data_IF_715211080301
#
_entry.id   IF_715211080301
#
_cell.length_a   1.000
_cell.length_b   1.000
_cell.length_c   1.000
_cell.angle_alpha   90.00
_cell.angle_beta   90.00
_cell.angle_gamma   90.00
#
_symmetry.space_group_name_H-M   'P 1'
#
loop_
_entity.id
_entity.type
_entity.pdbx_description
1 polymer ?
#
# COMPACT_ATOMS: atom_id res chain seq x y z
N UNK A 1 15.46 13.37 26.97
CA UNK A 1 15.69 14.34 25.96
C UNK A 1 16.80 14.41 25.69
N UNK A 2 17.95 14.57 26.03
CA UNK A 2 19.58 14.59 25.23
C UNK A 2 19.86 13.25 24.49
N UNK A 3 19.48 12.16 25.28
CA UNK A 3 19.78 11.16 24.34
C UNK A 3 19.20 10.94 22.87
N UNK A 4 17.66 11.16 22.94
CA UNK A 4 17.08 10.94 21.74
C UNK A 4 17.89 12.18 20.34
N UNK A 5 18.23 13.18 21.16
CA UNK A 5 18.92 14.07 20.26
C UNK A 5 20.28 13.84 19.43
N UNK A 6 20.80 12.70 20.30
CA UNK A 6 21.91 12.04 19.56
C UNK A 6 21.64 11.05 18.53
N UNK A 7 21.19 9.92 18.59
CA UNK A 7 20.44 8.75 18.00
C UNK A 7 19.70 10.03 16.61
N UNK A 8 19.10 10.83 16.91
CA UNK A 8 18.67 11.49 15.73
C UNK A 8 19.77 12.20 14.82
N UNK A 9 20.74 12.77 15.47
CA UNK A 9 22.14 13.15 15.16
C UNK A 9 22.77 12.85 14.44
N UNK A 10 22.54 11.02 14.78
CA UNK A 10 23.51 10.15 14.38
C UNK A 10 22.72 9.69 12.59
N UNK A 11 21.49 9.48 13.34
CA UNK A 11 20.38 9.29 11.80
C UNK A 11 20.46 9.82 10.75
N UNK A 12 20.75 11.34 11.07
CA UNK A 12 20.92 12.20 10.19
C UNK A 12 21.90 12.66 9.18
N UNK A 13 22.82 12.73 10.39
CA UNK A 13 24.38 12.61 9.60
C UNK A 13 24.89 11.03 9.42
N UNK A 14 24.29 9.89 9.46
CA UNK A 14 24.13 8.82 8.28
C UNK A 14 23.43 8.86 7.11
N UNK A 15 22.20 9.10 7.36
CA UNK A 15 21.74 9.54 5.73
C UNK A 15 22.26 10.70 4.91
N UNK A 16 22.65 12.13 5.33
CA UNK A 16 23.39 12.59 4.73
C UNK A 16 24.60 12.15 3.86
N UNK A 17 25.56 11.38 4.80
CA UNK A 17 26.85 10.44 4.30
C UNK A 17 26.07 9.63 3.38
N UNK A 18 25.39 8.46 3.45
CA UNK A 18 25.02 7.82 2.22
C UNK A 18 24.03 8.58 1.02
N UNK A 19 23.56 9.70 1.11
CA UNK A 19 23.43 10.44 0.57
C UNK A 19 24.68 11.28 -0.11
N UNK A 20 25.20 11.61 -0.08
CA UNK A 20 26.63 11.77 -0.48
C UNK A 20 27.04 10.57 -1.48
N UNK A 21 27.49 9.94 -0.81
CA UNK A 21 27.70 8.43 -1.69
C UNK A 21 26.76 8.16 -2.59
N UNK A 22 25.95 8.17 -2.74
CA UNK A 22 24.84 7.89 -3.68
C UNK A 22 24.95 9.17 -4.96
N UNK A 23 24.79 10.05 -4.51
CA UNK A 23 24.80 11.24 -5.31
C UNK A 23 26.35 11.51 -6.28
N UNK A 24 27.43 10.53 -6.14
CA UNK A 24 28.03 10.19 -6.84
C UNK A 24 28.75 9.00 -6.85
N UNK A 25 28.68 8.18 -8.03
CA UNK A 25 30.01 7.55 -8.44
C UNK A 25 31.43 8.15 -8.25
N UNK A 26 32.53 7.45 -7.16
CA UNK A 26 33.89 8.36 -7.68
C UNK A 26 33.95 7.76 -8.92
N UNK A 27 34.55 8.89 -9.83
CA UNK A 27 35.33 8.83 -10.93
C UNK A 27 36.21 8.09 -10.27
N UNK A 28 36.79 6.79 -10.72
CA UNK A 28 37.33 5.61 -10.26
C UNK A 28 37.53 4.50 -9.34
N UNK A 29 36.36 3.88 -9.15
CA UNK A 29 36.24 2.71 -8.93
C UNK A 29 35.64 1.78 -10.04
N UNK A 30 36.42 1.11 -10.35
CA UNK A 30 35.84 -0.08 -11.11
C UNK A 30 34.72 -1.09 -10.43
N UNK A 31 33.50 -1.04 -10.61
CA UNK A 31 32.84 -1.86 -9.82
C UNK A 31 32.95 -3.26 -10.90
N UNK A 32 33.66 -3.78 -11.97
CA UNK A 32 34.02 -4.74 -12.28
C UNK A 32 34.55 -6.43 -11.92
N UNK A 33 34.44 -6.31 -10.76
CA UNK A 33 35.01 -7.05 -9.61
C UNK A 33 33.43 -7.84 -9.12
N UNK A 34 32.52 -7.03 -8.69
CA UNK A 34 30.94 -7.41 -8.36
C UNK A 34 30.45 -7.18 -9.76
N UNK A 35 30.64 -8.77 -10.51
CA UNK A 35 29.55 -9.33 -11.79
C UNK A 35 29.44 -8.75 -12.86
N UNK A 36 30.23 -9.02 -13.61
CA UNK A 36 29.97 -9.01 -15.26
C UNK A 36 28.54 -8.82 -15.69
N UNK A 37 27.85 -7.86 -15.80
CA UNK A 37 26.84 -7.79 -17.16
C UNK A 37 26.87 -5.94 -17.50
N UNK A 38 27.23 -5.64 -18.36
CA UNK A 38 27.33 -4.60 -18.77
C UNK A 38 25.78 -4.03 -19.20
N UNK A 39 26.12 -2.80 -18.93
CA UNK A 39 24.62 -2.01 -19.14
C UNK A 39 25.23 -1.40 -21.04
N UNK A 40 24.30 -2.10 -21.44
CA UNK A 40 24.57 -1.70 -22.81
C UNK A 40 23.88 -0.38 -23.36
N UNK A 41 24.66 0.17 -23.68
CA UNK A 41 24.31 1.89 -24.67
C UNK A 41 23.33 2.16 -25.33
N UNK A 42 21.81 2.08 -24.50
CA UNK A 42 21.11 2.71 -25.39
C UNK A 42 20.52 4.02 -24.60
N UNK A 43 20.42 5.18 -25.74
CA UNK A 43 19.55 5.93 -25.36
C UNK A 43 18.40 5.98 -24.43
N UNK A 44 18.23 7.13 -23.05
CA UNK A 44 16.89 6.70 -22.50
C UNK A 44 15.82 6.82 -22.85
N UNK A 45 15.08 5.29 -23.09
CA UNK A 45 13.59 5.57 -23.31
C UNK A 45 12.96 6.30 -22.72
N UNK A 46 12.45 7.54 -23.43
CA UNK A 46 11.29 7.83 -22.40
C UNK A 46 10.35 6.66 -21.74
N UNK A 47 11.08 6.33 -20.35
CA UNK A 47 10.15 5.72 -19.55
C UNK A 47 9.10 6.65 -19.16
N UNK A 48 7.63 6.07 -19.70
CA UNK A 48 6.78 7.08 -18.53
C UNK A 48 6.91 6.23 -17.08
N UNK A 49 7.36 7.13 -16.58
CA UNK A 49 7.30 7.32 -15.21
C UNK A 49 5.76 6.68 -14.26
N UNK A 50 5.19 5.49 -14.96
CA UNK A 50 3.99 5.00 -14.44
C UNK A 50 4.02 4.07 -12.70
N UNK A 51 4.39 5.47 -12.30
CA UNK A 51 4.66 5.32 -10.75
C UNK A 51 4.17 3.80 -10.06
N UNK A 52 4.80 3.01 -9.57
CA UNK A 52 4.49 2.22 -8.69
C UNK A 52 3.73 2.15 -7.63
N UNK A 53 2.76 2.94 -7.40
CA UNK A 53 2.21 2.58 -6.22
C UNK A 53 1.67 1.25 -6.10
N UNK A 54 1.95 0.53 -5.53
CA UNK A 54 1.90 -1.41 -5.32
C UNK A 54 0.40 -1.35 -5.38
N UNK A 55 -0.19 -1.84 -7.05
CA UNK A 55 -1.11 -2.71 -7.58
C UNK A 55 -2.00 -3.67 -5.68
N UNK A 56 -2.90 -3.78 -5.54
CA UNK A 56 -3.61 -4.04 -4.93
C UNK A 56 -3.58 -5.83 -5.28
N UNK A 57 -2.93 -6.60 -4.15
CA UNK A 57 -2.68 -7.98 -4.39
C UNK A 57 -3.68 -8.52 -4.61
N UNK A 58 -4.56 -9.49 -4.75
CA UNK A 58 -5.57 -10.17 -5.41
C UNK A 58 -5.90 -10.83 -4.09
N UNK A 59 -4.31 -11.14 -3.48
CA UNK A 59 -3.91 -12.15 -2.31
C UNK A 59 -4.32 -11.12 -1.05
N UNK A 60 -4.64 -9.85 -0.94
CA UNK A 60 -5.00 -9.20 0.01
C UNK A 60 -6.56 -9.49 0.90
N UNK A 61 -7.02 -10.07 -0.35
CA UNK A 61 -8.29 -10.34 -0.08
C UNK A 61 -8.94 -12.23 0.79
N UNK A 62 -7.52 -12.93 -0.07
CA UNK A 62 -7.89 -14.09 0.46
C UNK A 62 -7.93 -14.32 1.88
N UNK A 63 -8.86 -15.21 2.46
CA UNK A 63 -9.24 -15.77 3.84
C UNK A 63 -7.70 -16.27 4.05
N UNK A 64 -7.01 -16.57 5.07
CA UNK A 64 -5.76 -16.85 5.45
C UNK A 64 -6.31 -18.47 5.67
N UNK A 65 -5.87 -19.21 5.44
CA UNK A 65 -6.36 -21.52 5.42
C UNK A 65 -5.99 -21.18 7.40
N UNK A 66 -7.33 -21.56 7.43
CA UNK A 66 -7.79 -21.59 8.69
C UNK A 66 -6.41 -22.65 9.54
N UNK A 67 -5.32 -21.94 10.12
CA UNK A 67 -4.75 -22.39 10.76
C UNK A 67 -5.59 -22.57 12.37
N UNK A 68 -6.12 -24.02 12.94
CA UNK A 68 -6.54 -24.35 13.89
C UNK A 68 -6.30 -23.91 15.58
N UNK A 69 -5.30 -22.96 15.38
CA UNK A 69 -4.78 -21.98 16.34
C UNK A 69 -5.77 -20.70 16.54
N UNK A 70 -6.68 -20.60 17.05
CA UNK A 70 -7.18 -19.82 17.52
C UNK A 70 -6.29 -18.15 17.65
N UNK A 71 -5.03 -18.00 18.57
CA UNK A 71 -3.78 -16.99 18.99
C UNK A 71 -3.50 -16.29 17.54
N UNK A 72 -2.95 -17.47 16.81
CA UNK A 72 -2.26 -17.26 15.42
C UNK A 72 -3.15 -16.47 14.46
N UNK A 73 -4.70 -17.01 14.45
CA UNK A 73 -5.71 -16.40 13.78
C UNK A 73 -5.86 -14.72 14.36
N UNK A 74 -5.85 -14.26 15.48
CA UNK A 74 -5.94 -13.22 16.36
C UNK A 74 -5.25 -12.62 16.22
N UNK A 75 -3.50 -13.10 16.02
CA UNK A 75 -2.15 -12.23 15.70
C UNK A 75 -2.36 -11.22 14.25
N UNK A 76 -2.99 -12.95 13.50
CA UNK A 76 -2.82 -12.25 11.87
C UNK A 76 -3.93 -10.92 11.86
N UNK A 77 -5.04 -11.23 12.54
CA UNK A 77 -6.59 -10.17 11.87
C UNK A 77 -5.89 -8.80 13.09
N UNK A 78 -4.81 -8.65 14.02
CA UNK A 78 -4.57 -7.78 14.80
C UNK A 78 -3.25 -6.94 13.76
N UNK A 79 -2.28 -7.87 12.31
CA UNK A 79 -1.76 -7.16 11.78
C UNK A 79 -2.51 -6.58 10.97
N UNK A 80 -3.20 -7.59 10.34
CA UNK A 80 -4.35 -6.87 9.42
C UNK A 80 -5.30 -5.45 9.81
N UNK A 81 -5.37 -5.33 11.17
CA UNK A 81 -6.30 -3.86 10.88
C UNK A 81 -5.19 -2.74 11.58
N UNK A 82 -3.80 -3.39 11.69
CA UNK A 82 -2.94 -2.24 11.86
C UNK A 82 -3.16 -1.39 10.20
N UNK A 83 -2.35 -2.45 8.93
CA UNK A 83 -2.07 -1.89 7.93
C UNK A 83 -3.71 -1.69 7.25
N UNK A 84 -4.30 -1.89 7.93
CA UNK A 84 -5.98 -1.53 7.14
C UNK A 84 -5.99 0.09 7.54
N UNK A 85 -5.90 0.16 9.11
CA UNK A 85 -5.91 1.49 9.68
C UNK A 85 -4.93 2.39 9.10
N UNK A 86 -3.55 2.15 8.90
CA UNK A 86 -2.60 2.79 8.11
C UNK A 86 -3.12 3.29 7.28
N UNK A 87 -3.36 2.46 6.24
CA UNK A 87 -3.91 2.64 4.67
C UNK A 87 -5.05 4.04 4.46
N UNK A 88 -5.95 3.83 5.74
CA UNK A 88 -7.24 4.79 6.03
C UNK A 88 -6.45 6.12 6.52
N UNK A 89 -5.64 6.13 6.99
CA UNK A 89 -4.99 7.77 7.69
C UNK A 89 -4.44 7.96 6.63
N UNK A 90 -3.53 7.35 5.77
CA UNK A 90 -3.31 7.85 4.68
C UNK A 90 -3.64 8.80 3.94
N UNK A 91 -3.36 9.60 3.37
CA UNK A 91 -3.79 10.77 2.89
C UNK A 91 -3.90 10.55 0.99
N UNK A 92 -5.01 10.82 0.38
CA UNK A 92 -5.06 10.77 -0.78
C UNK A 92 -4.27 11.63 -1.56
N UNK A 93 -3.39 11.72 -2.73
CA UNK A 93 -2.56 12.72 -3.10
C UNK A 93 -4.02 13.27 -4.20
N UNK A 94 -4.21 14.43 -4.07
CA UNK A 94 -4.98 15.00 -5.20
C UNK A 94 -3.90 15.55 -6.11
N UNK A 95 -4.12 15.68 -7.59
CA UNK A 95 -3.55 16.59 -8.34
C UNK A 95 -3.41 17.86 -7.60
N UNK A 96 -1.82 17.92 -8.19
CA UNK A 96 -2.02 20.08 -7.71
C UNK A 96 -2.95 20.77 -8.68
N UNK A 97 -4.43 20.87 -8.83
CA UNK A 97 -4.52 21.77 -9.96
C UNK A 97 -5.04 22.94 -9.52
N UNK A 98 -3.85 23.41 -8.84
CA UNK A 98 -3.41 25.33 -8.63
C UNK A 98 -2.65 25.88 -9.54
N UNK A 99 -3.46 27.16 -10.04
CA UNK A 99 -3.16 27.92 -11.14
C UNK A 99 -1.81 28.99 -10.49
N UNK A 100 -1.23 28.25 -9.66
CA UNK A 100 0.09 28.93 -9.29
C UNK A 100 1.36 28.56 -8.96
N UNK A 101 1.26 27.16 -9.65
CA UNK A 101 2.57 26.17 -9.96
C UNK A 101 3.50 26.48 -11.17
N UNK A 102 3.84 27.98 -10.95
CA UNK A 102 4.90 28.70 -12.35
C UNK A 102 6.33 28.64 -10.94
N UNK A 103 6.47 27.10 -11.07
CA UNK A 103 8.02 26.54 -10.51
C UNK A 103 8.30 25.30 -10.84
N UNK A 104 8.79 25.06 -11.89
CA UNK A 104 9.77 24.01 -12.01
C UNK A 104 10.14 23.42 -11.00
N UNK A 105 9.69 23.33 -9.96
CA UNK A 105 10.84 22.20 -9.07
C UNK A 105 10.28 20.85 -9.66
N UNK A 106 11.74 20.59 -9.99
CA UNK A 106 12.10 18.79 -10.38
C UNK A 106 11.54 18.38 -9.33
N UNK A 107 11.18 17.24 -9.91
CA UNK A 107 9.82 15.74 -8.49
C UNK A 107 10.64 15.25 -8.06
N UNK A 108 10.52 16.37 -6.39
CA UNK A 108 11.04 15.27 -5.55
C UNK A 108 9.91 15.14 -4.76
N UNK A 109 10.29 13.81 -4.74
CA UNK A 109 9.86 12.82 -3.78
C UNK A 109 8.41 12.93 -3.66
N UNK A 110 6.86 13.30 -4.10
CA UNK A 110 5.90 13.23 -3.78
C UNK A 110 5.47 11.89 -3.15
N UNK A 111 5.79 11.44 -3.05
CA UNK A 111 5.42 9.72 -2.06
C UNK A 111 5.51 10.02 -0.44
N UNK A 112 6.59 10.77 -0.64
CA UNK A 112 6.61 9.84 0.56
C UNK A 112 5.81 11.31 2.52
N UNK A 113 5.19 11.52 1.56
CA UNK A 113 4.55 12.92 2.56
C UNK A 113 3.35 12.26 2.98
N UNK A 114 2.71 11.29 2.69
CA UNK A 114 1.11 10.73 3.15
C UNK A 114 1.06 9.25 4.12
N UNK A 115 2.80 9.26 4.06
CA UNK A 115 2.52 7.77 4.84
C UNK A 115 2.41 7.96 5.92
N UNK A 116 1.98 6.80 6.48
CA UNK A 116 1.10 6.51 7.97
C UNK A 116 1.38 5.37 8.59
N UNK A 117 1.80 5.47 9.62
CA UNK A 117 2.31 3.47 10.31
C UNK A 117 1.40 3.71 12.21
N UNK A 118 0.73 2.67 12.16
CA UNK A 118 0.16 2.35 13.20
C UNK A 118 0.50 1.34 14.11
N UNK A 119 0.70 1.16 15.41
CA UNK A 119 0.65 0.80 16.11
C UNK A 119 0.03 0.12 17.34
N UNK A 120 -0.28 -0.48 17.99
CA UNK A 120 -1.03 -1.53 19.05
C UNK A 120 -0.63 -1.80 20.40
N UNK A 121 -1.07 -0.93 20.91
CA UNK A 121 -0.34 -1.51 22.83
C UNK A 121 -2.07 -2.16 23.87
N UNK A 122 -1.37 -2.88 24.08
CA UNK A 122 -2.55 -3.91 25.15
C UNK A 122 -2.67 -3.39 26.60
N UNK A 123 -2.89 -2.65 27.02
CA UNK A 123 -2.92 -2.60 28.41
C UNK A 123 -4.09 -3.44 29.28
N UNK A 124 -3.67 -4.77 29.42
CA UNK A 124 -4.51 -5.23 30.66
C UNK A 124 -5.26 -4.95 31.67
N UNK A 125 -4.00 -4.37 32.33
CA UNK A 125 -4.22 -3.29 33.43
C UNK A 125 -5.77 -2.38 33.68
N UNK A 126 -5.70 -1.66 32.85
CA UNK A 126 -6.83 -0.35 31.96
C UNK A 126 -7.97 -1.44 31.23
N UNK A 127 -7.95 -2.32 30.91
CA UNK A 127 -8.32 -3.10 30.19
C UNK A 127 -8.77 -2.75 28.66
N UNK A 128 -7.73 -2.12 28.21
CA UNK A 128 -7.39 -1.28 27.26
C UNK A 128 -6.92 -1.56 25.78
N UNK A 129 -7.47 -1.33 24.97
CA UNK A 129 -6.40 -1.66 23.55
C UNK A 129 -6.32 0.04 22.96
N UNK A 130 -4.88 0.74 22.98
CA UNK A 130 -4.55 2.10 22.39
C UNK A 130 -3.78 1.83 20.84
N UNK A 131 -3.75 2.33 19.96
CA UNK A 131 -3.84 2.22 18.86
C UNK A 131 -3.09 4.17 18.99
N UNK A 132 -1.21 3.32 18.54
CA UNK A 132 -0.39 4.58 18.43
C UNK A 132 -0.52 5.13 16.75
N UNK A 133 -0.96 6.27 16.18
CA UNK A 133 -0.81 6.87 14.94
C UNK A 133 0.56 7.88 14.55
N UNK A 134 1.40 7.19 13.46
CA UNK A 134 2.04 8.25 13.00
C UNK A 134 1.74 8.36 11.88
N UNK A 135 2.19 9.92 11.37
CA UNK A 135 2.06 10.18 9.79
C UNK A 135 2.97 10.75 9.49
N UNK A 136 3.86 10.94 8.19
CA UNK A 136 4.99 11.41 7.95
C UNK A 136 4.77 13.15 7.94
N UNK A 137 3.43 14.01 7.57
CA UNK A 137 3.02 15.49 7.87
C UNK A 137 2.66 15.46 8.74
N UNK A 138 2.28 14.51 9.97
CA UNK A 138 1.56 14.84 11.03
C UNK A 138 0.10 14.43 11.11
N UNK A 139 -1.01 14.04 11.66
CA UNK A 139 -1.81 14.08 12.26
C UNK A 139 -2.41 15.71 12.03
N UNK A 140 -3.42 15.69 11.09
CA UNK A 140 -4.39 17.13 11.64
C UNK A 140 -5.52 16.71 11.93
N UNK A 141 -6.37 18.23 12.42
CA UNK A 141 -7.96 18.08 12.93
C UNK A 141 -8.89 16.94 12.12
N UNK A 142 -9.20 16.87 10.75
CA UNK A 142 -9.85 15.70 10.28
C UNK A 142 -9.26 14.12 10.64
N UNK A 143 -8.64 13.84 10.70
CA UNK A 143 -7.86 12.46 11.19
C UNK A 143 -8.17 12.41 12.38
N UNK A 144 -8.16 13.85 13.56
CA UNK A 144 -8.52 13.26 15.06
C UNK A 144 -9.90 13.01 14.64
N UNK A 145 -10.66 14.14 14.07
CA UNK A 145 -12.68 13.71 14.37
C UNK A 145 -12.84 12.17 13.70
N UNK A 146 -11.96 12.09 12.79
CA UNK A 146 -12.29 10.95 12.78
C UNK A 146 -11.94 10.01 13.45
N UNK A 147 -10.89 9.48 13.88
CA UNK A 147 -10.79 8.38 14.97
C UNK A 147 -10.90 8.56 16.22
N UNK A 148 -11.52 10.22 16.72
CA UNK A 148 -12.53 10.30 17.99
C UNK A 148 -13.91 9.76 17.60
N UNK A 149 -14.46 9.78 16.67
CA UNK A 149 -15.85 9.00 15.80
C UNK A 149 -15.18 7.00 15.85
N UNK A 150 -14.30 6.97 14.93
CA UNK A 150 -14.04 5.43 15.41
C UNK A 150 -13.94 5.00 16.74
N UNK A 151 -12.90 5.70 17.27
CA UNK A 151 -13.04 5.12 19.00
C UNK A 151 -14.64 4.81 19.59
N UNK A 152 -15.03 5.68 19.49
CA UNK A 152 -16.57 5.37 19.91
C UNK A 152 -17.39 4.62 19.19
N UNK A 153 -17.35 3.91 17.76
CA UNK A 153 -18.03 2.78 17.14
C UNK A 153 -17.37 1.91 17.86
N UNK A 154 -15.86 1.58 17.22
CA UNK A 154 -15.17 0.16 18.36
C UNK A 154 -15.39 -0.20 19.71
N UNK A 155 -15.10 1.31 20.28
CA UNK A 155 -15.83 0.75 21.89
C UNK A 155 -17.42 0.49 22.06
N UNK A 156 -17.88 0.71 21.64
CA UNK A 156 -19.68 0.47 21.36
C UNK A 156 -19.94 -0.83 21.13
N UNK A 157 -18.99 -1.24 20.30
CA UNK A 157 -19.36 -2.79 19.03
C UNK A 157 -18.33 -3.81 20.37
N UNK A 158 -17.83 -3.70 20.98
CA UNK A 158 -17.03 -4.55 22.20
C UNK A 158 -17.49 -4.31 23.08
N UNK A 159 -18.39 -2.85 23.75
CA UNK A 159 -19.20 -3.15 24.39
C UNK A 159 -20.80 -4.09 24.36
N UNK A 160 -21.35 -3.71 23.28
CA UNK A 160 -22.72 -4.44 23.16
C UNK A 160 -22.71 -5.39 22.50
N UNK A 161 -21.36 -5.76 21.82
CA UNK A 161 -21.61 -7.02 20.64
C UNK A 161 -21.19 -6.43 19.43
N UNK A 162 -21.36 -7.37 18.37
CA UNK A 162 -21.60 -6.72 16.74
C UNK A 162 -22.81 -6.96 16.47
N UNK A 163 -23.74 -5.71 16.00
CA UNK A 163 -24.79 -5.64 15.68
C UNK A 163 -24.65 -5.95 14.02
N UNK A 164 -25.32 -6.08 13.01
CA UNK A 164 -25.17 -6.08 11.92
C UNK A 164 -25.13 -4.86 10.99
N UNK A 165 -25.79 -3.37 11.87
CA UNK A 165 -25.10 -2.20 11.43
C UNK A 165 -24.06 -1.72 11.66
N UNK A 166 -23.37 -2.22 12.48
CA UNK A 166 -22.19 -1.74 12.50
C UNK A 166 -21.37 -1.78 11.86
N UNK A 167 -20.78 -2.83 10.95
CA UNK A 167 -19.90 -2.74 9.69
C UNK A 167 -20.23 -2.02 8.84
N UNK A 168 -21.56 -1.44 8.87
CA UNK A 168 -22.30 -0.57 7.93
C UNK A 168 -22.04 0.91 8.44
N UNK A 169 -21.72 1.76 9.69
CA UNK A 169 -21.46 2.46 10.41
C UNK A 169 -19.90 2.86 10.33
N UNK A 170 -19.26 1.92 10.67
CA UNK A 170 -17.93 2.05 10.45
C UNK A 170 -17.05 2.07 9.02
N UNK A 171 -18.53 1.74 7.92
CA UNK A 171 -17.55 1.60 6.63
C UNK A 171 -18.37 3.23 6.00
N UNK A 172 -19.36 3.42 6.45
CA UNK A 172 -19.98 4.86 6.31
C UNK A 172 -18.78 6.16 6.45
N UNK A 173 -18.23 5.71 8.31
CA UNK A 173 -16.74 6.92 8.56
C UNK A 173 -15.64 6.81 7.98
N UNK A 174 -15.20 5.63 7.33
CA UNK A 174 -13.89 5.45 6.79
C UNK A 174 -14.23 5.87 5.25
N UNK A 175 -15.46 5.79 4.74
CA UNK A 175 -15.84 6.41 2.82
C UNK A 175 -15.52 7.64 3.39
N UNK A 176 -16.57 8.33 4.56
CA UNK A 176 -16.59 10.05 4.66
C UNK A 176 -15.18 10.48 4.52
N UNK A 177 -14.10 9.51 5.97
CA UNK A 177 -12.79 10.33 5.63
C UNK A 177 -12.19 10.05 4.13
N UNK A 178 -12.27 9.09 3.20
CA UNK A 178 -11.64 8.62 2.46
C UNK A 178 -12.01 9.46 0.71
N UNK A 179 -13.20 9.83 1.19
CA UNK A 179 -13.64 10.70 -0.01
C UNK A 179 -13.11 11.02 -1.42
N UNK A 180 -11.88 11.66 -1.34
CA UNK A 180 -10.71 12.02 -2.14
C UNK A 180 -10.56 10.88 -2.97
N UNK A 181 -10.13 9.91 -2.27
CA UNK A 181 -9.30 8.43 -2.52
C UNK A 181 -10.85 7.62 -3.82
N UNK A 182 -12.07 8.02 -3.35
CA UNK A 182 -13.15 7.38 -3.43
C UNK A 182 -13.39 7.63 -4.64
N UNK A 183 -13.67 9.09 -4.59
CA UNK A 183 -13.73 9.75 -5.95
C UNK A 183 -13.18 9.65 -7.19
N UNK A 184 -11.65 9.93 -7.15
CA UNK A 184 -10.37 9.64 -7.88
C UNK A 184 -10.74 8.12 -8.24
N UNK A 185 -10.86 7.29 -7.71
CA UNK A 185 -10.98 5.78 -8.71
C UNK A 185 -12.01 5.24 -9.20
N UNK A 186 -13.25 5.87 -8.99
CA UNK A 186 -14.82 6.05 -9.13
C UNK A 186 -14.44 6.57 -10.66
N UNK A 187 -13.82 7.80 -10.58
CA UNK A 187 -13.70 8.48 -12.10
C UNK A 187 -12.34 7.42 -13.02
N UNK A 188 -11.67 6.91 -12.27
CA UNK A 188 -10.84 5.88 -13.25
C UNK A 188 -11.43 4.83 -14.10
N UNK A 189 -12.30 4.42 -13.12
CA UNK A 189 -12.94 3.27 -13.86
C UNK A 189 -14.15 3.88 -14.86
N UNK A 190 -14.86 5.12 -14.56
CA UNK A 190 -15.92 5.95 -15.63
C UNK A 190 -15.36 5.83 -16.82
N UNK A 191 -13.75 6.61 -16.55
CA UNK A 191 -12.48 6.72 -17.86
C UNK A 191 -12.68 5.49 -18.48
N UNK A 192 -12.26 4.54 -18.47
CA UNK A 192 -11.93 3.10 -18.80
C UNK A 192 -13.28 2.90 -19.36
N UNK A 193 -14.35 2.95 -19.20
CA UNK A 193 -15.32 2.77 -19.11
C UNK A 193 -15.83 3.39 -21.02
N UNK A 194 -15.33 4.76 -20.74
CA UNK A 194 -15.88 5.72 -21.77
C UNK A 194 -14.87 5.88 -22.40
N UNK A 195 -13.18 5.37 -22.13
CA UNK A 195 -12.54 5.23 -23.20
C UNK A 195 -12.85 3.65 -24.16
N UNK A 196 -13.28 2.67 -23.92
CA UNK A 196 -14.22 1.37 -23.82
C UNK A 196 -15.09 1.92 -25.10
N UNK A 197 -16.20 2.29 -24.43
CA UNK A 197 -16.85 3.23 -25.57
C UNK A 197 -16.29 3.49 -26.57
N UNK A 198 -15.94 4.58 -26.54
CA UNK A 198 -15.23 5.29 -27.87
C UNK A 198 -14.15 4.32 -28.97
N UNK A 199 -14.03 3.26 -28.30
CA UNK A 199 -13.29 2.37 -29.49
C UNK A 199 -14.58 1.85 -30.53
N UNK A 200 -14.17 2.42 -31.49
CA UNK A 200 -15.16 1.88 -32.50
C UNK A 200 -15.03 0.39 -32.71
N UNK A 201 -15.64 -0.16 -32.49
CA UNK A 201 -15.74 -2.12 -32.80
C UNK A 201 -16.05 -1.87 -34.00
N UNK A 202 -14.86 -2.36 -35.29
CA UNK A 202 -14.85 -2.26 -36.29
C UNK A 202 -16.82 -3.10 -36.78
N UNK A 203 -17.17 -2.81 -37.58
CA UNK A 203 -18.98 -3.21 -37.68
C UNK A 203 -18.23 -4.20 -39.14
N UNK A 204 -19.04 -6.06 -38.37
CA UNK A 204 -18.59 -6.86 -39.23
C UNK A 204 -16.88 -7.63 -38.98
N UNK A 205 -16.94 -8.37 -38.04
CA UNK A 205 -16.45 -9.78 -38.26
C UNK A 205 -16.45 -10.59 -39.06
N UNK A 206 -16.32 -10.32 -40.24
CA UNK A 206 -16.03 -11.89 -41.43
C UNK A 206 -15.32 -12.86 -40.70
N UNK A 207 -15.83 -13.91 -41.24
CA UNK A 207 -15.10 -15.21 -41.06
C UNK A 207 -13.42 -15.81 -41.24
N UNK A 208 -13.31 -14.73 -41.98
CA UNK A 208 -11.87 -14.65 -42.29
C UNK A 208 -11.00 -14.03 -41.43
N UNK A 209 -11.23 -12.97 -41.03
CA UNK A 209 -10.91 -12.08 -39.71
C UNK A 209 -10.84 -12.77 -38.31
N UNK A 210 -11.99 -13.97 -38.29
CA UNK A 210 -11.74 -14.93 -37.09
C UNK A 210 -10.52 -16.01 -37.04
N UNK A 211 -10.60 -16.42 -38.14
CA UNK A 211 -9.84 -17.52 -38.72
C UNK A 211 -8.49 -16.62 -38.41
N UNK A 212 -8.11 -15.71 -39.12
CA UNK A 212 -6.70 -14.97 -38.54
C UNK A 212 -6.72 -15.11 -37.13
N UNK A 213 -7.06 -14.66 -36.77
CA UNK A 213 -7.08 -14.13 -34.99
C UNK A 213 -7.09 -15.56 -34.09
N UNK A 214 -7.81 -16.69 -34.66
CA UNK A 214 -7.68 -17.45 -33.93
C UNK A 214 -6.39 -18.79 -34.25
N UNK A 215 -5.76 -18.07 -35.75
CA UNK A 215 -4.61 -18.93 -36.28
C UNK A 215 -3.39 -18.33 -35.88
N UNK A 216 -3.42 -17.05 -35.03
CA UNK A 216 -2.02 -16.20 -34.58
C UNK A 216 -2.39 -16.66 -33.14
N UNK A 217 -2.99 -17.03 -32.42
CA UNK A 217 -3.27 -17.47 -30.72
C UNK A 217 -3.05 -18.62 -30.82
N UNK A 218 -3.12 -19.80 -31.74
CA UNK A 218 -2.46 -21.29 -31.44
C UNK A 218 -0.80 -21.51 -31.58
N UNK A 219 -0.12 -20.68 -31.17
CA UNK A 219 1.15 -21.07 -31.42
C UNK A 219 1.44 -21.96 -30.04
N UNK A 220 1.82 -23.27 -30.19
CA UNK A 220 2.08 -24.21 -29.60
C UNK A 220 2.74 -23.93 -28.46
N UNK A 221 2.05 -24.01 -27.29
CA UNK A 221 2.74 -23.59 -26.14
C UNK A 221 3.96 -24.84 -25.60
N UNK A 222 4.88 -25.38 -26.05
CA UNK A 222 5.40 -26.39 -25.44
C UNK A 222 5.93 -26.13 -23.70
N UNK A 223 4.73 -27.57 -23.22
CA UNK A 223 4.73 -27.35 -21.77
C UNK A 223 6.02 -28.66 -21.90
N UNK A 224 7.18 -28.89 -21.55
CA UNK A 224 7.93 -29.32 -20.63
C UNK A 224 7.82 -31.20 -21.44
N UNK A 225 8.05 -30.78 -22.88
CA UNK A 225 8.70 -31.72 -23.76
C UNK A 225 7.38 -32.54 -24.07
N UNK A 226 5.96 -31.81 -24.20
CA UNK A 226 5.09 -32.75 -24.96
C UNK A 226 3.96 -31.61 -26.06
N UNK A 227 4.50 -31.75 -27.08
CA UNK A 227 3.81 -31.02 -28.04
C UNK A 227 1.99 -31.75 -28.50
N UNK A 228 0.90 -31.41 -27.83
CA UNK A 228 0.12 -31.53 -28.11
C UNK A 228 -0.55 -31.06 -29.13
N UNK A 229 -0.58 -31.46 -30.44
CA UNK A 229 -1.51 -31.02 -31.48
C UNK A 229 -2.65 -30.81 -32.04
N UNK A 230 -3.66 -30.05 -31.37
CA UNK A 230 -4.85 -30.00 -30.95
C UNK A 230 -5.45 -29.95 -33.07
N UNK A 231 -5.25 -30.96 -33.79
CA UNK A 231 -5.69 -31.16 -34.87
C UNK A 231 -7.02 -31.66 -34.55
N UNK A 232 -8.07 -31.24 -35.28
CA UNK A 232 -9.21 -31.42 -35.53
C UNK A 232 -9.39 -33.10 -35.62
N UNK A 233 -10.06 -34.24 -34.73
CA UNK A 233 -10.43 -35.07 -35.39
C UNK A 233 -12.33 -34.86 -34.91
N UNK A 234 -13.22 -35.76 -35.78
CA UNK A 234 -14.48 -35.77 -35.64
C UNK A 234 -14.84 -35.83 -33.31
N UNK A 235 -15.87 -35.41 -33.43
CA UNK A 235 -17.03 -35.84 -32.13
C UNK A 235 -17.04 -37.10 -32.16
N UNK A 236 -16.10 -37.96 -31.29
CA UNK A 236 -16.85 -39.39 -31.11
C UNK A 236 -17.35 -38.84 -29.25
N UNK A 237 -18.91 -39.20 -29.04
CA UNK A 237 -19.62 -39.52 -27.89
C UNK A 237 -19.30 -40.83 -26.81
N UNK A 238 -18.61 -40.09 -25.60
CA UNK A 238 -18.62 -40.89 -24.43
C UNK A 238 -18.71 -40.08 -23.47
N UNK A 239 -19.52 -39.14 -22.40
CA UNK A 239 -20.02 -40.25 -21.92
C UNK A 239 -19.03 -40.44 -20.18
N UNK A 240 -19.72 -39.18 -19.30
CA UNK A 240 -18.89 -39.12 -18.17
C UNK A 240 -17.73 -38.66 -17.51
N UNK A 241 -18.29 -37.23 -18.05
CA UNK A 241 -17.48 -35.69 -16.70
C UNK A 241 -17.95 -36.24 -15.79
N UNK A 242 -17.02 -35.75 -14.51
CA UNK A 242 -17.49 -35.75 -13.02
C UNK A 242 -18.31 -34.52 -13.38
N UNK A 243 -19.83 -34.51 -13.03
CA UNK A 243 -20.45 -33.24 -12.58
C UNK A 243 -19.80 -31.62 -12.29
N UNK A 244 -19.17 -30.70 -13.29
CA UNK A 244 -18.97 -30.06 -12.62
C UNK A 244 -20.34 -28.46 -13.12
N UNK A 245 -21.05 -28.98 -11.56
CA UNK A 245 -22.35 -28.30 -11.30
C UNK A 245 -21.98 -27.04 -11.49
N UNK A 246 -22.08 -26.00 -12.45
CA UNK A 246 -22.36 -24.64 -12.30
C UNK A 246 -22.92 -24.38 -10.80
N UNK A 247 -23.07 -23.61 -9.94
CA UNK A 247 -24.03 -23.22 -9.41
C UNK A 247 -24.57 -22.13 -9.79
N UNK A 248 -26.04 -22.26 -10.18
CA UNK A 248 -26.60 -21.23 -11.49
C UNK A 248 -27.05 -19.90 -10.19
N UNK A 249 -27.00 -19.77 -8.95
CA UNK A 249 -26.88 -18.90 -8.37
C UNK A 249 -25.66 -18.05 -8.30
N UNK A 250 -24.54 -18.69 -8.17
CA UNK A 250 -23.61 -18.00 -7.61
C UNK A 250 -22.91 -17.56 -9.41
N UNK A 251 -23.31 -17.97 -10.22
CA UNK A 251 -23.33 -17.43 -11.74
C UNK A 251 -24.06 -15.95 -11.74
N UNK A 252 -25.35 -16.15 -11.29
CA UNK A 252 -26.11 -15.08 -11.33
C UNK A 252 -25.75 -13.37 -10.66
N UNK A 253 -25.38 -13.94 -8.83
CA UNK A 253 -24.59 -12.76 -8.29
C UNK A 253 -23.35 -12.32 -9.18
N UNK A 254 -22.15 -12.85 -9.81
CA UNK A 254 -21.51 -12.30 -11.11
C UNK A 254 -21.44 -11.70 -12.00
N UNK A 255 -22.97 -12.27 -12.74
CA UNK A 255 -23.51 -10.90 -13.77
C UNK A 255 -23.87 -9.66 -13.17
N UNK A 256 -25.09 -10.35 -12.53
CA UNK A 256 -25.41 -8.57 -11.56
C UNK A 256 -24.64 -7.72 -11.27
N UNK A 257 -23.64 -8.19 -10.49
CA UNK A 257 -22.55 -7.21 -10.17
C UNK A 257 -21.62 -6.72 -11.40
N UNK A 258 -21.47 -7.56 -12.22
CA UNK A 258 -20.60 -6.86 -13.59
C UNK A 258 -21.96 -5.97 -14.11
N UNK A 259 -23.42 -6.18 -14.45
CA UNK A 259 -24.07 -5.24 -14.60
C UNK A 259 -24.05 -3.95 -13.79
N UNK A 260 -23.96 -4.30 -12.60
CA UNK A 260 -23.91 -3.01 -11.49
C UNK A 260 -22.67 -2.10 -11.70
N UNK A 261 -21.71 -3.05 -11.40
CA UNK A 261 -20.39 -2.13 -12.49
C UNK A 261 -20.42 -1.20 -13.46
N UNK A 262 -21.10 -1.68 -14.66
CA UNK A 262 -21.35 -0.88 -15.94
C UNK A 262 -22.18 0.24 -15.70
N UNK A 263 -24.02 0.03 -15.09
CA UNK A 263 -24.62 0.88 -14.14
C UNK A 263 -24.24 1.86 -13.53
N UNK A 264 -23.21 1.72 -12.30
CA UNK A 264 -22.71 2.96 -11.74
C UNK A 264 -21.56 3.39 -12.26
N UNK A 265 -21.05 2.96 -13.12
CA UNK A 265 -19.87 3.64 -13.64
C UNK A 265 -19.85 4.45 -15.19
N UNK A 266 -20.91 3.63 -16.16
CA UNK A 266 -21.14 3.68 -17.68
C UNK A 266 -21.92 5.32 -18.16
N UNK A 267 -22.62 5.89 -16.96
CA UNK A 267 -23.46 6.85 -16.72
C UNK A 267 -22.99 8.10 -16.70
N UNK A 268 -22.57 9.04 -17.68
CA UNK A 268 -22.19 10.74 -17.40
C UNK A 268 -22.93 11.35 -16.33
N UNK A 269 -24.04 11.08 -16.23
CA UNK A 269 -25.19 12.19 -15.76
C UNK A 269 -25.75 11.75 -13.96
N UNK A 270 -24.83 12.09 -13.38
CA UNK A 270 -25.29 13.15 -12.13
C UNK A 270 -24.49 13.17 -11.39
N UNK A 271 -24.33 14.29 -10.67
CA UNK A 271 -23.55 15.06 -9.63
C UNK A 271 -23.80 14.15 -8.52
N UNK A 272 -23.03 13.45 -7.66
CA UNK A 272 -23.20 12.30 -6.44
C UNK A 272 -23.85 10.57 -7.09
N UNK A 273 -22.89 10.39 -7.27
CA UNK A 273 -23.24 8.60 -6.47
C UNK A 273 -23.83 8.70 -5.20
N UNK A 274 -24.68 8.24 -5.27
CA UNK A 274 -25.44 7.54 -3.86
C UNK A 274 -24.42 7.31 -2.87
N UNK A 275 -23.97 6.98 -1.69
CA UNK A 275 -23.08 6.56 -0.93
C UNK A 275 -23.74 5.01 -0.55
N UNK A 276 -24.76 5.19 -0.03
CA UNK A 276 -25.47 3.88 -0.02
C UNK A 276 -25.84 2.79 -1.11
N UNK A 277 -25.69 3.20 -2.36
CA UNK A 277 -25.46 2.72 -3.55
C UNK A 277 -24.09 1.98 -3.91
N UNK A 278 -23.27 2.88 -3.81
CA UNK A 278 -21.63 2.33 -3.85
C UNK A 278 -21.17 1.30 -2.59
N UNK A 279 -22.04 1.41 -1.46
CA UNK A 279 -21.62 0.65 -0.70
C UNK A 279 -22.27 -0.58 -0.57
N UNK A 280 -23.55 -0.63 -0.91
CA UNK A 280 -23.84 -2.25 -1.22
C UNK A 280 -23.63 -2.99 -2.34
N UNK A 281 -23.11 -1.82 -3.28
CA UNK A 281 -22.56 -2.44 -4.26
C UNK A 281 -20.81 -2.81 -3.94
N UNK A 282 -19.93 -2.08 -3.06
CA UNK A 282 -18.27 -2.49 -2.51
C UNK A 282 -18.80 -4.24 -1.78
N UNK A 283 -19.98 -3.81 -0.70
CA UNK A 283 -20.36 -5.01 0.16
C UNK A 283 -20.45 -6.67 -0.82
N UNK A 284 -21.07 -6.72 -1.90
CA UNK A 284 -21.61 -7.53 -2.77
C UNK A 284 -19.89 -7.98 -3.69
N UNK A 285 -19.44 -6.59 -4.14
CA UNK A 285 -17.94 -6.67 -4.78
C UNK A 285 -16.92 -7.48 -3.83
N UNK A 286 -16.70 -7.10 -2.66
CA UNK A 286 -15.70 -7.61 -2.00
C UNK A 286 -16.37 -9.63 -1.68
N UNK A 287 -17.26 -9.60 -1.22
CA UNK A 287 -18.14 -11.26 -1.38
C UNK A 287 -17.63 -12.04 -2.46
N UNK A 288 -17.67 -11.16 -3.68
CA UNK A 288 -17.35 -11.91 -5.31
C UNK A 288 -15.69 -12.33 -5.13
N UNK A 289 -14.91 -11.25 -4.91
CA UNK A 289 -13.62 -10.86 -4.91
C UNK A 289 -12.76 -11.49 -3.84
N UNK A 290 -13.45 -12.05 -2.45
CA UNK A 290 -13.07 -13.41 -1.94
C UNK A 290 -13.13 -14.03 -2.08
N UNK A 291 -14.20 -14.92 -2.80
CA UNK A 291 -14.59 -16.31 -3.63
C UNK A 291 -13.93 -16.49 -4.81
N UNK A 292 -12.64 -17.61 -4.42
CA UNK A 292 -11.86 -18.08 -5.62
C UNK A 292 -12.09 -18.71 -7.06
N UNK A 293 -13.55 -19.29 -6.89
CA UNK A 293 -14.23 -19.40 -8.10
C UNK A 293 -14.64 -18.19 -8.90
N UNK A 294 -15.17 -17.24 -8.14
CA UNK A 294 -16.59 -16.20 -8.48
C UNK A 294 -15.65 -14.99 -9.52
N UNK A 295 -14.45 -14.48 -8.65
CA UNK A 295 -13.53 -13.74 -8.99
C UNK A 295 -13.11 -13.78 -10.38
N UNK A 296 -12.73 -15.13 -10.97
CA UNK A 296 -12.16 -15.32 -12.09
C UNK A 296 -13.25 -15.47 -13.53
N UNK A 297 -14.52 -15.05 -12.52
CA UNK A 297 -15.82 -15.34 -13.77
C UNK A 297 -16.07 -14.06 -13.86
N UNK A 298 -15.82 -12.95 -12.47
CA UNK A 298 -15.94 -11.59 -12.69
C UNK A 298 -15.08 -10.91 -13.69
N UNK A 299 -13.69 -11.31 -13.57
CA UNK A 299 -12.85 -11.10 -14.28
C UNK A 299 -12.83 -10.69 -15.87
N UNK A 300 -13.39 -12.18 -16.24
CA UNK A 300 -13.65 -12.34 -18.05
C UNK A 300 -15.20 -11.66 -18.31
N UNK A 301 -16.19 -11.70 -17.46
CA UNK A 301 -16.94 -10.44 -17.36
C UNK A 301 -16.89 -9.03 -18.02
N UNK A 302 -15.67 -8.66 -17.04
CA UNK A 302 -15.26 -7.16 -16.85
C UNK A 302 -14.36 -7.14 -18.14
N UNK A 303 -13.79 -8.03 -18.37
CA UNK A 303 -12.46 -7.82 -19.49
C UNK A 303 -13.53 -7.99 -21.19
N UNK A 304 -14.61 -8.86 -20.94
CA UNK A 304 -15.36 -8.60 -22.18
C UNK A 304 -15.95 -7.05 -22.05
N UNK A 305 -16.60 -6.62 -21.36
CA UNK A 305 -17.07 -4.88 -21.37
C UNK A 305 -16.00 -4.11 -21.83
N UNK A 306 -14.82 -4.53 -21.66
CA UNK A 306 -13.64 -3.33 -22.17
C UNK A 306 -13.30 -3.63 -23.01
N UNK A 307 -13.86 -4.41 -23.90
CA UNK A 307 -13.88 -4.94 -25.39
C UNK A 307 -12.62 -5.76 -25.46
N UNK A 308 -11.71 -6.08 -24.59
CA UNK A 308 -10.16 -7.40 -24.48
C UNK A 308 -9.44 -6.25 -24.03
N UNK A 309 -9.08 -5.03 -23.94
CA UNK A 309 -8.48 -4.12 -23.94
C UNK A 309 -7.81 -4.34 -22.16
N UNK A 310 -6.45 -5.26 -22.21
CA UNK A 310 -5.97 -5.55 -21.25
C UNK A 310 -5.27 -4.45 -20.10
N UNK A 311 -5.52 -2.52 -21.27
CA UNK A 311 -5.10 -1.71 -20.36
C UNK A 311 -5.75 -1.03 -19.58
N UNK A 312 -7.58 -1.00 -20.31
CA UNK A 312 -8.29 -0.23 -19.67
C UNK A 312 -8.85 -1.41 -18.72
N UNK A 313 -8.48 -2.98 -18.89
CA UNK A 313 -9.40 -3.37 -17.51
C UNK A 313 -8.36 -3.74 -16.36
N UNK A 314 -6.87 -3.61 -16.58
CA UNK A 314 -6.17 -3.48 -15.30
C UNK A 314 -6.40 -2.04 -14.81
N UNK A 315 -6.81 -1.14 -15.65
CA UNK A 315 -6.97 0.20 -15.10
C UNK A 315 -8.44 0.61 -14.21
N UNK A 316 -9.46 -0.86 -14.55
CA UNK A 316 -10.47 -0.30 -13.75
C UNK A 316 -10.52 -1.28 -12.42
N UNK A 317 -9.57 -2.74 -12.59
CA UNK A 317 -9.97 -4.19 -12.09
C UNK A 317 -9.12 -3.38 -10.45
N UNK A 318 -8.03 -2.35 -10.66
CA UNK A 318 -6.81 -2.01 -9.78
C UNK A 318 -8.11 -1.03 -8.93
N UNK A 319 -8.81 -0.05 -9.98
CA UNK A 319 -9.53 1.19 -9.15
C UNK A 319 -10.42 0.09 -8.22
N UNK A 320 -10.93 -0.91 -8.81
CA UNK A 320 -12.35 -1.38 -7.92
C UNK A 320 -11.76 -2.55 -6.67
N UNK A 321 -10.48 -2.74 -6.84
CA UNK A 321 -9.97 -3.05 -5.83
C UNK A 321 -9.23 -2.30 -4.72
N UNK A 322 -9.30 -0.85 -4.95
CA UNK A 322 -8.60 -0.02 -4.09
C UNK A 322 -10.18 0.66 -3.11
N UNK A 323 -11.02 0.13 -4.29
CA UNK A 323 -12.50 0.72 -4.06
C UNK A 323 -12.82 -0.16 -2.45
N UNK A 324 -12.62 -1.34 -2.83
CA UNK A 324 -12.90 -2.20 -1.96
C UNK A 324 -12.15 -2.71 -0.59
N UNK A 325 -10.77 -2.25 -0.80
CA UNK A 325 -10.20 -1.89 -0.05
C UNK A 325 -10.18 -1.39 1.68
N UNK A 326 -11.27 -0.25 0.50
CA UNK A 326 -12.04 1.06 1.73
C UNK A 326 -12.79 0.07 2.91
N UNK A 327 -14.00 -1.07 1.79
CA UNK A 327 -14.72 -1.58 2.54
C UNK A 327 -14.20 -3.22 3.22
N UNK A 328 -13.08 -3.74 2.93
CA UNK A 328 -12.31 -4.59 3.67
C UNK A 328 -11.58 -3.52 5.06
N UNK A 329 -11.05 -2.44 5.24
CA UNK A 329 -10.96 -2.24 6.48
C UNK A 329 -11.99 -1.97 7.12
N UNK A 330 -12.96 -1.71 6.91
CA UNK A 330 -14.25 -1.56 8.04
C UNK A 330 -14.30 -2.92 8.51
N UNK A 331 -14.96 -3.83 7.49
CA UNK A 331 -15.04 -5.90 8.43
C UNK A 331 -13.98 -6.03 9.03
N UNK A 332 -12.85 -5.50 8.94
CA UNK A 332 -11.14 -6.10 9.88
C UNK A 332 -11.47 -5.35 11.44
N UNK A 333 -11.80 -3.74 10.71
CA UNK A 333 -11.63 -2.82 12.18
C UNK A 333 -13.07 -3.44 13.20
N UNK A 334 -14.23 -4.08 12.69
CA UNK A 334 -15.13 -4.32 13.30
C UNK A 334 -14.99 -6.08 14.07
N UNK A 335 -14.18 -6.91 12.70
CA UNK A 335 -14.06 -8.21 13.56
C UNK A 335 -13.19 -8.16 14.72
N UNK A 336 -12.09 -7.37 14.24
CA UNK A 336 -10.85 -6.99 15.53
C UNK A 336 -11.88 -6.56 16.95
N UNK A 337 -12.70 -5.73 16.58
CA UNK A 337 -13.58 -5.52 17.91
C UNK A 337 -14.26 -6.20 18.46
N UNK A 338 -14.67 -7.16 17.64
CA UNK A 338 -15.36 -8.28 18.62
C UNK A 338 -14.62 -9.70 18.64
N UNK A 339 -13.37 -9.65 18.63
CA UNK A 339 -12.36 -10.56 18.84
C UNK A 339 -11.60 -10.37 20.19
N UNK A 340 -11.41 -8.79 20.19
CA UNK A 340 -10.88 -8.56 21.21
C UNK A 340 -11.65 -8.09 22.42
N UNK A 341 -12.94 -8.31 22.68
CA UNK A 341 -14.25 -8.78 23.61
C UNK A 341 -13.97 -9.33 24.27
N UNK A 342 -13.84 -11.20 23.20
CA UNK A 342 -12.84 -12.18 24.28
C UNK A 342 -12.05 -11.96 25.05
N UNK A 343 -11.10 -10.96 24.95
CA UNK A 343 -10.03 -11.19 25.75
C UNK A 343 -10.39 -10.17 26.77
N UNK A 344 -11.39 -9.95 27.26
CA UNK A 344 -11.62 -8.75 28.09
C UNK A 344 -11.34 -7.38 28.16
N UNK A 345 -11.03 -7.12 27.12
CA UNK A 345 -10.67 -5.68 26.51
C UNK A 345 -12.17 -5.01 26.96
N UNK A 346 -12.25 -3.68 27.46
CA UNK A 346 -13.49 -2.66 27.24
C UNK A 346 -13.83 -1.62 26.98
N UNK A 347 -12.35 -0.93 26.54
CA UNK A 347 -12.34 0.23 25.66
C UNK A 347 -11.01 0.71 24.72
N UNK A 348 -11.50 1.07 23.90
CA UNK A 348 -10.40 2.11 22.71
C UNK A 348 -9.48 3.16 23.00
N UNK A 349 -8.40 3.14 22.41
CA UNK A 349 -7.95 4.74 22.50
C UNK A 349 -7.19 4.68 21.02
N UNK A 350 -7.14 6.21 20.78
CA UNK A 350 -6.29 6.39 19.54
C UNK A 350 -5.20 7.33 20.29
N UNK A 351 -4.08 7.66 19.96
CA UNK A 351 -3.40 8.50 20.21
C UNK A 351 -1.98 8.80 19.24
N UNK A 352 -2.80 10.44 18.77
CA UNK A 352 -1.66 11.02 17.61
C UNK A 352 0.00 10.88 18.10
N UNK A 353 0.59 10.47 17.27
CA UNK A 353 1.79 10.58 17.50
C UNK A 353 2.61 11.90 16.57
N UNK A 354 3.41 13.00 17.65
CA UNK A 354 3.60 14.19 16.61
C UNK A 354 4.25 14.08 15.73
N UNK A 355 4.01 14.31 14.45
CA UNK A 355 5.59 14.47 13.38
C UNK A 355 6.34 15.10 13.96
N UNK A 356 7.36 14.66 13.90
CA UNK A 356 8.78 15.62 14.51
C UNK A 356 9.27 16.05 13.12
N UNK A 357 9.72 16.86 13.00
CA UNK A 357 10.84 17.49 12.07
C UNK A 357 12.18 17.47 12.13
N UNK A 358 13.34 17.11 11.31
CA UNK A 358 14.45 17.48 12.37
C UNK A 358 14.63 19.19 11.38
N UNK A 359 14.65 19.60 12.49
CA UNK A 359 14.95 21.44 12.15
C UNK A 359 16.30 21.81 12.13
N UNK A 360 16.99 21.36 10.95
CA UNK A 360 18.20 21.62 10.87
C UNK A 360 18.81 22.51 11.58
N UNK A 361 18.08 23.56 11.26
CA UNK A 361 18.58 25.33 11.74
C UNK A 361 18.80 24.76 13.21
N UNK A 362 18.43 24.18 13.93
CA UNK A 362 18.21 24.16 15.80
C UNK A 362 19.73 23.64 15.87
N UNK A 363 20.55 22.60 15.45
CA UNK A 363 21.34 22.33 15.76
C UNK A 363 22.63 23.09 15.44
N UNK A 364 22.28 24.03 15.73
CA UNK A 364 24.20 24.41 15.64
C UNK A 364 25.55 23.94 16.47
N UNK A 365 26.35 23.32 15.93
CA UNK A 365 26.80 23.57 14.44
C UNK A 365 26.82 22.34 13.41
N UNK A 366 25.63 22.17 13.32
CA UNK A 366 25.50 20.85 12.04
C UNK A 366 26.31 21.46 10.93
N UNK A 367 27.26 20.73 10.30
CA UNK A 367 28.37 21.36 9.36
C UNK A 367 29.91 21.77 9.79
N UNK A 368 30.25 21.69 11.46
CA UNK A 368 31.59 21.85 11.71
C UNK A 368 32.40 19.84 11.10
N UNK A 369 31.61 18.90 11.03
CA UNK A 369 32.22 18.22 11.23
C UNK A 369 32.42 17.07 9.97
N UNK A 370 33.63 16.71 9.50
CA UNK A 370 34.16 16.50 8.42
C UNK A 370 33.27 15.20 7.91
N UNK A 371 32.78 14.71 6.88
CA UNK A 371 32.01 13.56 5.84
C UNK A 371 32.84 11.97 6.77
N UNK A 372 34.38 12.20 6.97
CA UNK A 372 35.25 11.10 7.30
C UNK A 372 35.02 11.08 9.15
N UNK A 373 35.13 12.39 9.95
CA UNK A 373 34.96 11.86 11.25
C UNK A 373 33.63 11.83 11.89
N UNK A 374 32.95 12.23 10.73
CA UNK A 374 31.18 11.10 11.41
C UNK A 374 31.43 9.85 10.70
N UNK A 375 32.06 9.63 9.65
CA UNK A 375 32.50 7.94 9.55
C UNK A 375 32.71 7.11 10.92
N UNK A 376 33.80 7.82 11.13
CA UNK A 376 34.54 6.92 12.04
C UNK A 376 34.06 7.04 13.25
N UNK A 377 32.80 8.11 14.03
CA UNK A 377 32.19 7.97 14.58
C UNK A 377 31.32 7.00 15.22
N UNK A 378 30.73 6.49 13.59
CA UNK A 378 29.67 5.72 13.63
C UNK A 378 30.36 4.03 13.56
N UNK A 379 31.88 4.27 14.12
CA UNK A 379 32.48 3.08 13.81
C UNK A 379 33.03 2.26 12.10
N UNK A 380 32.68 3.07 11.27
CA UNK A 380 32.86 2.51 10.01
C UNK A 380 34.05 3.97 9.18
N UNK A 381 34.38 2.54 8.95
CA UNK A 381 36.07 2.47 8.53
C UNK A 381 36.33 2.60 6.83
N UNK A 382 36.06 3.38 6.55
CA UNK A 382 36.63 3.42 4.71
C UNK A 382 37.57 2.44 3.97
N UNK A 383 36.96 1.75 3.18
CA UNK A 383 38.05 0.30 2.63
C UNK A 383 39.27 1.25 1.43
N UNK A 384 40.27 1.67 2.18
CA UNK A 384 41.43 2.34 0.98
C UNK A 384 41.35 3.63 1.13
N UNK A 385 42.58 4.25 0.55
CA UNK A 385 42.98 5.70 0.44
C UNK A 385 42.02 6.36 -0.35
N UNK A 386 41.85 5.94 -1.34
CA UNK A 386 40.87 6.52 -2.16
C UNK A 386 39.46 7.75 -1.62
N UNK A 387 38.56 6.42 -0.86
CA UNK A 387 37.29 6.80 0.17
C UNK A 387 37.45 8.05 1.17
N UNK A 388 39.11 7.69 2.05
CA UNK A 388 39.65 8.50 2.73
C UNK A 388 39.58 9.93 1.80
N UNK A 389 40.54 9.91 0.59
CA UNK A 389 40.89 11.19 0.21
C UNK A 389 39.28 11.94 -0.49
N UNK A 390 38.37 11.00 -1.27
CA UNK A 390 37.20 11.35 -1.52
C UNK A 390 36.59 12.34 -0.55
N UNK A 391 36.11 11.81 0.90
CA UNK A 391 36.05 12.34 1.76
C UNK A 391 36.41 13.73 2.57
N UNK A 392 37.50 14.08 2.39
CA UNK A 392 38.18 15.22 2.48
C UNK A 392 38.65 15.61 1.71
N UNK A 393 38.04 15.96 0.42
CA UNK A 393 38.31 16.85 -0.62
C UNK A 393 36.73 17.96 -0.24
N UNK A 394 37.45 19.47 -0.73
CA UNK A 394 36.76 20.34 -0.35
C UNK A 394 35.18 20.31 -0.87
N UNK A 395 35.42 19.75 -2.15
CA UNK A 395 33.91 20.02 -2.84
C UNK A 395 32.87 18.71 -2.30
N UNK A 396 33.57 17.85 -1.78
CA UNK A 396 32.80 16.76 -1.20
C UNK A 396 32.37 17.46 -0.13
N UNK A 397 33.19 17.69 0.87
CA UNK A 397 32.59 18.77 2.51
C UNK A 397 31.70 19.39 2.09
N UNK A 398 31.98 20.51 0.78
CA UNK A 398 31.10 21.59 0.64
C UNK A 398 29.77 20.90 0.47
N UNK A 399 29.79 19.75 -0.62
CA UNK A 399 28.13 18.93 -0.65
C UNK A 399 27.89 18.36 0.29
N UNK A 400 28.36 17.65 1.44
CA UNK A 400 27.85 16.85 2.36
C UNK A 400 27.22 18.00 3.29
N UNK A 401 27.78 19.20 3.70
CA UNK A 401 27.41 20.31 4.34
C UNK A 401 26.10 20.97 3.91
N UNK A 402 26.20 21.10 2.60
CA UNK A 402 24.45 21.22 1.86
C UNK A 402 23.85 20.18 2.14
N UNK A 403 23.54 18.68 2.12
CA UNK A 403 22.77 17.91 1.99
C UNK A 403 22.49 18.46 3.48
N UNK A 404 23.44 17.98 4.42
CA UNK A 404 22.99 18.37 6.06
C UNK A 404 22.24 19.55 6.53
N UNK A 405 21.65 20.24 5.88
CA UNK A 405 21.23 21.76 5.89
C UNK A 405 20.34 21.36 5.43
N UNK A 406 19.50 20.43 4.48
CA UNK A 406 18.11 20.04 3.75
C UNK A 406 17.61 19.60 5.07
N UNK A 407 16.00 20.24 5.19
CA UNK A 407 14.94 19.67 6.27
C UNK A 407 14.51 18.51 5.82
N UNK A 408 14.88 17.92 6.48
CA UNK A 408 14.36 15.81 6.09
C UNK A 408 13.22 15.77 7.24
N UNK A 409 11.86 15.35 6.81
CA UNK A 409 10.72 14.51 7.19
C UNK A 409 11.40 13.31 7.39
N UNK A 410 11.25 13.06 9.04
CA UNK A 410 11.09 11.73 9.85
C UNK A 410 9.90 10.44 9.11
N UNK A 411 10.07 9.64 8.87
CA UNK A 411 8.89 8.77 8.59
C UNK A 411 8.34 8.49 10.02
N UNK A 412 7.07 7.82 9.42
CA UNK A 412 6.07 7.19 10.78
C UNK A 412 6.59 6.20 11.36
N UNK A 413 7.14 4.96 10.68
CA UNK A 413 7.71 3.99 11.27
C UNK A 413 8.48 4.52 12.65
N UNK A 414 9.63 5.52 12.02
CA UNK A 414 10.67 6.01 12.67
C UNK A 414 10.23 6.94 14.16
N UNK A 415 9.07 7.39 13.58
CA UNK A 415 8.55 8.28 14.71
C UNK A 415 7.86 7.79 16.16
N UNK A 416 7.12 6.61 15.25
CA UNK A 416 6.55 5.27 16.73
C UNK A 416 7.52 4.70 17.43
N UNK A 417 8.72 4.21 16.58
CA UNK A 417 9.37 3.41 17.52
C UNK A 417 10.39 4.69 18.34
N UNK A 418 10.63 5.84 18.03
CA UNK A 418 11.11 6.74 19.04
C UNK A 418 9.87 6.99 20.25
N UNK A 419 8.59 7.07 19.98
CA UNK A 419 7.80 7.42 20.90
C UNK A 419 7.13 5.87 21.81
N UNK A 420 7.96 4.84 21.44
CA UNK A 420 8.04 3.57 22.24
C UNK A 420 8.93 3.67 23.02
N UNK A 421 10.14 3.92 22.93
CA UNK A 421 11.31 4.44 23.42
C UNK A 421 11.22 5.37 24.35
N UNK A 422 10.56 6.50 24.52
CA UNK A 422 9.97 7.19 25.60
C UNK A 422 9.43 7.16 26.46
N UNK A 423 7.88 6.61 26.24
CA UNK A 423 6.81 6.54 26.59
C UNK A 423 6.19 5.16 27.38
N UNK A 424 7.13 3.96 26.75
CA UNK A 424 6.62 2.63 26.83
C UNK A 424 7.87 1.56 27.16
N UNK A 425 8.93 2.57 27.43
CA UNK A 425 10.24 1.70 27.99
C UNK A 425 10.32 0.64 28.88
N UNK A 426 9.12 0.61 30.03
CA UNK A 426 8.81 -0.02 30.84
C UNK A 426 8.11 -1.14 30.92
N UNK A 427 7.38 -0.98 30.02
CA UNK A 427 5.77 -1.92 29.51
C UNK A 427 6.12 -2.61 28.25
N UNK A 428 7.33 -2.40 27.65
CA UNK A 428 7.69 -3.49 26.35
C UNK A 428 6.91 -4.31 26.52
N UNK A 429 6.61 -5.16 27.43
CA UNK A 429 5.69 -6.52 27.31
C UNK A 429 3.72 -6.66 26.95
N UNK A 430 3.51 -5.16 26.56
CA UNK A 430 2.35 -4.86 26.70
C UNK A 430 1.95 -4.09 24.73
N UNK A 431 3.01 -3.66 24.30
CA UNK A 431 3.16 -3.37 22.83
C UNK A 431 3.34 -4.99 21.82
N UNK A 432 2.03 -4.79 21.21
CA UNK A 432 1.90 -5.95 20.29
C UNK A 432 3.57 -5.93 19.27
N UNK A 433 4.06 -6.80 18.75
CA UNK A 433 5.36 -7.01 18.13
C UNK A 433 5.02 -6.50 16.32
N UNK A 434 4.21 -5.76 16.58
CA UNK A 434 4.03 -5.56 14.80
C UNK A 434 3.59 -4.17 14.57
N UNK A 435 4.19 -3.61 13.65
CA UNK A 435 4.25 -2.12 12.98
C UNK A 435 3.12 -1.69 11.61
N UNK A 436 2.24 -1.65 11.23
CA UNK A 436 1.08 -1.35 10.02
C UNK A 436 1.58 -0.28 9.78
N UNK A 437 1.91 -0.39 8.37
CA UNK A 437 2.08 0.40 7.78
C UNK A 437 1.52 0.67 6.25
N UNK A 438 1.18 1.88 5.69
CA UNK A 438 0.29 2.74 4.75
C UNK A 438 0.71 2.05 3.01
N UNK A 439 2.47 1.37 3.19
CA UNK A 439 2.69 1.35 2.19
C UNK A 439 4.36 0.54 2.52
N UNK A 440 4.83 -0.14 2.07
CA UNK A 440 5.93 -0.91 1.68
C UNK A 440 6.77 -0.05 3.03
N UNK A 441 7.57 -0.09 4.07
CA UNK A 441 8.83 0.39 4.63
C UNK A 441 9.84 0.98 3.36
N UNK A 442 10.45 1.75 3.95
CA UNK A 442 11.74 2.24 2.97
C UNK A 442 12.69 1.08 3.73
N UNK A 443 14.00 1.13 2.87
CA UNK A 443 14.82 -0.21 3.33
C UNK A 443 15.38 0.73 4.92
N UNK A 444 15.47 1.89 5.07
CA UNK A 444 15.86 2.15 6.39
C UNK A 444 15.44 2.05 7.46
N UNK A 445 13.81 2.35 7.51
CA UNK A 445 13.00 2.09 7.83
C UNK A 445 12.58 0.74 8.31
N UNK A 446 12.58 -0.24 7.44
CA UNK A 446 12.95 -1.59 7.55
C UNK A 446 13.70 -2.20 8.27
N UNK A 447 14.78 -1.90 8.11
CA UNK A 447 16.57 -2.18 9.44
C UNK A 447 16.12 -1.74 10.38
N UNK A 448 15.43 -0.44 10.43
CA UNK A 448 15.74 0.43 11.71
C UNK A 448 14.14 -0.58 12.97
N UNK A 449 12.86 -0.92 12.06
CA UNK A 449 12.11 -1.91 12.77
C UNK A 449 12.62 -2.63 12.96
N UNK A 450 13.43 -3.59 12.61
CA UNK A 450 14.43 -5.25 12.76
C UNK A 450 15.01 -5.07 13.82
N UNK A 451 15.76 -3.92 13.95
CA UNK A 451 16.62 -3.71 15.13
C UNK A 451 15.96 -3.17 16.54
N UNK A 452 15.21 -2.24 16.18
CA UNK A 452 14.57 -2.05 17.86
C UNK A 452 13.39 -2.44 17.98
N UNK A 453 12.34 -3.51 17.50
CA UNK A 453 11.12 -3.87 17.83
C UNK A 453 11.10 -5.18 18.01
N UNK A 454 12.26 -6.23 17.80
CA UNK A 454 12.24 -7.49 18.53
C UNK A 454 12.01 -8.25 17.73
N UNK A 455 12.49 -9.33 17.55
CA UNK A 455 12.23 -10.34 16.39
C UNK A 455 11.17 -10.26 15.65
N UNK A 456 10.69 -9.33 14.49
CA UNK A 456 9.82 -9.04 13.96
C UNK A 456 10.01 -10.16 13.12
N UNK A 457 8.86 -11.57 12.90
CA UNK A 457 8.82 -12.23 11.76
C UNK A 457 9.16 -11.38 10.22
N UNK A 458 9.55 -11.97 9.75
CA UNK A 458 10.05 -11.58 8.38
C UNK A 458 8.87 -12.29 7.34
N UNK A 459 8.36 -11.59 6.65
CA UNK A 459 7.15 -12.27 5.95
C UNK A 459 7.96 -12.88 4.77
#
# INVERSE_FOLDING_TARGET
MEKYSSLYREIHSLTALTSLIFQRPPDGIDYSEFGNEKPSSKEPEQGSDEEQDKLPDETDFEDDMTTGDSTTALNLLKQRSLDRLAEVLARFKTRKTGRHGRGKKKDGNLDAKHVTSVAMVEDSTLQRVTFLCAKNEGLVGEDEVFLGRLCELLTSILKNGQRQTDQSKVFNLIFEHNTPRVEYYSVEIRDAFTHASSVKVPDTLTEDMIKDIVDQKLEARLWDGLIININGRQREVWQELPHCLSDSEMDRVVVETCDRIQRLFKISNSHTMRNDELRDFLERFYAIIRNPRQRPALKNLLKQALHGSEKLFRKAWDALLFLARTFHAAVTLVELASKLKLKLFNSFRFVPVSACMFKTKTYAPLGKELPLKVLEAVQCQPEGNGWVKLLQDQRTIYEYTNILRLPRSIHAEVQLVSYFETSYSENNDQVFPYIGCSKKCCFFCEIFRALHGGDYPKG
#
